data_IF_386551189889
#
_entry.id   IF_386551189889
#
_cell.length_a   1.000
_cell.length_b   1.000
_cell.length_c   1.000
_cell.angle_alpha   90.00
_cell.angle_beta   90.00
_cell.angle_gamma   90.00
#
_symmetry.space_group_name_H-M   'P 1'
#
loop_
_entity.id
_entity.type
_entity.pdbx_description
1 polymer ?
#
# COMPACT_ATOMS: atom_id res chain seq x y z
N UNK A 1 8.10 -45.71 0.79
CA UNK A 1 7.32 -45.09 0.65
C UNK A 1 8.18 -43.99 -0.03
N UNK A 2 7.62 -43.22 -1.38
CA UNK A 2 8.55 -42.23 -2.09
C UNK A 2 7.62 -40.99 -2.52
N UNK A 3 7.81 -40.13 -1.44
CA UNK A 3 7.06 -39.03 -1.62
C UNK A 3 7.72 -38.29 -2.46
N UNK A 4 6.77 -37.77 -3.73
CA UNK A 4 6.48 -37.10 -4.83
C UNK A 4 7.28 -35.57 -4.42
N UNK A 5 8.26 -35.35 -5.04
CA UNK A 5 9.05 -33.99 -5.08
C UNK A 5 8.29 -33.06 -6.05
N UNK A 6 6.58 -33.48 -6.41
CA UNK A 6 6.21 -32.57 -7.40
C UNK A 6 5.44 -31.17 -6.94
N UNK A 7 4.98 -31.33 -5.62
CA UNK A 7 4.50 -30.18 -5.04
C UNK A 7 4.67 -28.93 -4.45
N UNK A 8 6.13 -28.92 -4.41
CA UNK A 8 6.24 -27.74 -3.95
C UNK A 8 6.26 -26.36 -4.72
N UNK A 9 6.07 -26.33 -6.19
CA UNK A 9 6.36 -25.16 -7.00
C UNK A 9 4.91 -24.52 -7.52
N UNK A 10 3.74 -24.66 -6.42
CA UNK A 10 2.65 -24.06 -6.22
C UNK A 10 2.27 -22.88 -5.39
N UNK A 11 3.54 -22.68 -4.10
CA UNK A 11 3.31 -21.63 -3.28
C UNK A 11 4.08 -20.36 -3.30
N UNK A 12 4.42 -20.34 -4.71
CA UNK A 12 5.70 -19.49 -4.96
C UNK A 12 4.61 -18.10 -5.46
N UNK A 13 3.42 -18.00 -5.99
CA UNK A 13 2.63 -17.34 -6.99
C UNK A 13 1.90 -16.05 -5.62
N UNK A 14 1.28 -17.23 -4.78
CA UNK A 14 0.46 -16.78 -3.54
C UNK A 14 1.39 -16.07 -2.36
N UNK A 15 2.90 -15.79 -2.39
CA UNK A 15 3.36 -15.80 -1.26
C UNK A 15 4.08 -13.72 -1.68
N UNK A 16 3.82 -13.49 -2.97
CA UNK A 16 3.77 -12.05 -3.48
C UNK A 16 3.15 -11.10 -3.18
N UNK A 17 1.74 -12.16 -3.49
CA UNK A 17 0.09 -10.93 -3.34
C UNK A 17 -0.16 -10.77 -2.28
N UNK A 18 0.36 -11.70 -1.28
CA UNK A 18 0.15 -11.77 0.42
C UNK A 18 1.17 -10.74 0.65
N UNK A 19 2.47 -10.58 0.06
CA UNK A 19 3.42 -9.80 0.75
C UNK A 19 2.94 -8.26 0.63
N UNK A 20 3.09 -8.09 -0.63
CA UNK A 20 2.65 -6.85 -1.32
C UNK A 20 1.45 -5.77 -0.40
N UNK A 21 0.48 -7.17 0.14
CA UNK A 21 -0.87 -6.53 0.71
C UNK A 21 -0.72 -6.13 1.91
N UNK A 22 0.86 -7.00 2.79
CA UNK A 22 1.29 -7.01 4.06
C UNK A 22 2.06 -5.53 3.99
N UNK A 23 2.61 -5.44 2.65
CA UNK A 23 3.63 -4.06 2.97
C UNK A 23 2.68 -2.81 3.45
N UNK A 24 1.71 -3.20 2.42
CA UNK A 24 0.62 -1.77 2.14
C UNK A 24 0.13 -1.46 3.42
N UNK A 25 -0.45 -3.12 4.11
CA UNK A 25 -1.09 -2.39 4.98
C UNK A 25 -0.01 -1.95 6.49
N UNK A 26 1.08 -2.36 6.36
CA UNK A 26 2.26 -2.29 7.20
C UNK A 26 2.53 0.03 7.43
N UNK A 27 2.81 0.27 5.77
CA UNK A 27 2.99 1.75 5.31
C UNK A 27 1.92 2.34 5.81
N UNK A 28 0.82 2.00 5.80
CA UNK A 28 -0.60 2.70 6.14
C UNK A 28 -0.64 3.33 7.17
N UNK A 29 -0.08 2.34 8.38
CA UNK A 29 -0.12 2.36 9.70
C UNK A 29 0.99 3.26 9.97
N UNK A 30 2.16 3.01 9.29
CA UNK A 30 3.43 4.23 9.74
C UNK A 30 3.10 5.58 9.27
N UNK A 31 2.39 5.77 7.88
CA UNK A 31 1.62 7.18 7.79
C UNK A 31 0.51 7.33 9.04
N UNK A 32 -0.10 6.58 8.82
CA UNK A 32 -1.19 7.33 10.12
C UNK A 32 -0.59 7.59 11.68
N UNK A 33 0.64 7.25 11.82
CA UNK A 33 1.16 7.20 13.44
C UNK A 33 2.29 8.32 13.31
N UNK A 34 3.11 8.23 12.33
CA UNK A 34 4.16 9.30 12.20
C UNK A 34 4.48 10.20 11.26
N UNK A 35 2.93 10.36 10.39
CA UNK A 35 2.92 11.40 9.21
C UNK A 35 2.27 12.12 9.01
N UNK A 36 1.37 12.15 9.79
CA UNK A 36 -0.24 13.03 9.80
C UNK A 36 0.39 14.23 10.31
N UNK A 37 0.12 15.39 9.42
CA UNK A 37 0.06 16.66 9.90
C UNK A 37 1.38 17.33 8.92
N UNK A 38 2.18 16.19 8.43
CA UNK A 38 3.28 16.34 7.16
C UNK A 38 2.92 17.00 6.26
N UNK A 39 3.40 17.65 5.14
CA UNK A 39 3.64 17.66 3.99
C UNK A 39 4.01 16.59 3.18
N UNK A 40 2.99 16.45 2.37
CA UNK A 40 3.41 14.79 1.65
C UNK A 40 4.35 15.39 -0.05
N UNK A 41 5.55 14.90 0.23
CA UNK A 41 6.88 15.04 -0.69
C UNK A 41 7.09 13.69 -1.41
N UNK A 42 7.67 14.31 -2.50
CA UNK A 42 8.34 12.70 -3.57
C UNK A 42 9.30 11.98 -2.70
N UNK A 43 9.83 12.96 -0.84
CA UNK A 43 11.21 11.89 -0.60
C UNK A 43 10.40 10.76 0.58
N UNK A 44 8.97 11.36 0.66
CA UNK A 44 8.24 10.75 1.75
C UNK A 44 7.90 9.37 0.60
N UNK A 45 7.55 9.56 -0.95
CA UNK A 45 6.85 8.58 -1.86
C UNK A 45 8.15 7.41 -2.10
N UNK A 46 9.53 8.11 -2.29
CA UNK A 46 10.54 7.30 -2.28
C UNK A 46 11.14 6.30 -1.04
N UNK A 47 10.69 6.37 -0.06
CA UNK A 47 10.62 5.93 1.06
C UNK A 47 9.95 4.96 1.07
N UNK A 48 8.51 4.99 0.80
CA UNK A 48 7.60 3.56 0.62
C UNK A 48 8.31 3.01 -0.42
N UNK A 49 7.58 1.39 -0.24
CA UNK A 49 7.76 0.41 -0.61
C UNK A 49 6.30 -0.04 -1.56
N UNK A 50 5.32 0.67 -1.21
CA UNK A 50 3.78 -0.27 -1.71
C UNK A 50 4.22 0.45 -3.24
N UNK A 51 3.29 -0.69 -3.97
CA UNK A 51 3.31 -0.29 -5.37
C UNK A 51 2.13 -1.38 -5.81
N UNK A 52 0.77 0.06 -6.26
CA UNK A 52 0.74 1.10 -6.82
C UNK A 52 0.65 2.54 -5.39
N UNK A 53 1.42 3.16 -4.90
CA UNK A 53 0.79 4.47 -3.92
C UNK A 53 0.04 5.30 -5.43
N UNK A 54 -0.92 6.13 -4.86
CA UNK A 54 -2.16 6.85 -4.93
C UNK A 54 -2.49 8.03 -3.63
N UNK A 55 -2.21 9.26 -4.39
CA UNK A 55 -2.29 10.72 -3.43
C UNK A 55 -3.94 11.06 -3.63
N UNK A 56 -4.97 10.59 -2.99
CA UNK A 56 -6.05 11.70 -2.79
C UNK A 56 -6.08 13.12 -2.32
N UNK A 57 -6.86 13.77 -3.08
CA UNK A 57 -7.03 15.23 -2.95
C UNK A 57 -8.67 15.08 -2.19
N UNK A 58 -9.17 16.55 -1.78
CA UNK A 58 -10.44 16.64 -1.51
C UNK A 58 -11.30 16.75 -2.88
N UNK A 59 -12.30 15.92 -3.08
CA UNK A 59 -12.95 16.39 -4.61
C UNK A 59 -12.73 15.30 -5.43
N UNK A 60 -11.69 14.51 -5.21
CA UNK A 60 -11.11 13.54 -6.50
C UNK A 60 -12.32 12.67 -6.79
N UNK A 61 -12.54 12.43 -7.92
CA UNK A 61 -13.61 11.59 -8.33
C UNK A 61 -12.74 10.22 -9.12
N UNK A 62 -13.26 9.61 -7.81
CA UNK A 62 -12.34 7.97 -8.48
C UNK A 62 -12.90 6.67 -8.11
N UNK A 63 -13.35 6.28 -9.30
CA UNK A 63 -14.02 4.63 -8.66
C UNK A 63 -13.26 4.08 -7.83
N UNK A 64 -14.53 3.44 -7.06
CA UNK A 64 -14.02 2.24 -5.70
C UNK A 64 -13.79 0.94 -6.18
N UNK A 65 -12.71 1.18 -7.27
CA UNK A 65 -11.72 -0.68 -7.44
C UNK A 65 -11.29 -0.76 -6.12
N UNK A 66 -10.94 -1.79 -5.93
CA UNK A 66 -10.25 -2.90 -4.50
C UNK A 66 -8.88 -3.31 -5.17
N UNK A 67 -7.86 -2.44 -4.78
CA UNK A 67 -6.63 -3.13 -5.08
C UNK A 67 -5.94 -3.20 -3.69
N UNK A 68 -5.50 -4.47 -3.01
CA UNK A 68 -4.90 -4.66 -1.26
C UNK A 68 -3.48 -4.16 -1.64
N UNK A 69 -2.83 -3.82 -2.51
CA UNK A 69 -1.62 -4.00 -2.63
C UNK A 69 -1.46 -2.16 -2.85
N UNK A 70 -2.27 -1.26 -2.76
CA UNK A 70 -2.38 -0.12 -3.63
C UNK A 70 -2.60 0.42 -2.03
N UNK A 71 -1.68 1.77 -1.96
CA UNK A 71 -1.46 2.81 -0.79
C UNK A 71 -2.13 3.89 -1.57
N UNK A 72 -3.16 4.31 -0.82
CA UNK A 72 -3.64 5.63 -0.69
C UNK A 72 -3.30 6.21 0.21
N UNK A 73 -3.20 7.69 0.02
CA UNK A 73 -2.67 8.35 1.10
C UNK A 73 -3.48 9.69 0.85
N UNK A 74 -4.21 9.91 1.71
CA UNK A 74 -5.29 11.05 1.53
C UNK A 74 -4.65 11.93 2.27
N UNK A 75 -4.45 13.42 1.67
CA UNK A 75 -4.22 14.76 1.76
C UNK A 75 -4.68 16.05 1.40
N UNK A 76 -4.80 16.69 2.47
CA UNK A 76 -5.74 18.21 2.12
C UNK A 76 -5.45 19.04 1.23
N UNK A 77 -6.53 20.15 0.78
CA UNK A 77 -5.70 21.04 -0.39
C UNK A 77 -4.46 21.70 0.11
N UNK A 78 -3.44 21.66 0.74
CA UNK A 78 -2.62 22.07 1.17
C UNK A 78 -1.33 20.81 0.89
N UNK A 79 -1.29 19.39 0.20
CA UNK A 79 -0.91 18.17 0.47
C UNK A 79 -0.55 18.08 1.93
N UNK A 80 -0.86 18.13 2.86
CA UNK A 80 -0.69 18.10 4.15
C UNK A 80 -1.38 16.11 4.81
N UNK A 81 -0.67 15.75 5.32
CA UNK A 81 -0.94 14.00 5.26
C UNK A 81 -1.99 14.04 6.63
N UNK A 82 -3.49 13.03 5.87
CA UNK A 82 -4.35 13.51 6.50
C UNK A 82 -4.54 11.75 7.27
N UNK A 83 -4.60 10.98 6.62
CA UNK A 83 -4.60 9.40 6.56
C UNK A 83 -3.60 8.79 5.73
N UNK A 84 -4.08 7.48 5.89
CA UNK A 84 -3.68 6.32 5.01
C UNK A 84 -4.76 5.18 4.94
N UNK A 85 -4.87 4.59 3.85
CA UNK A 85 -5.37 3.23 3.90
C UNK A 85 -4.60 2.11 2.65
N UNK A 86 -5.38 0.95 2.68
CA UNK A 86 -4.84 0.13 1.51
C UNK A 86 -6.49 -0.50 0.36
N UNK A 87 -6.40 0.07 -0.33
CA UNK A 87 -7.77 -0.25 -1.20
C UNK A 87 -7.51 0.12 -2.74
#
# INVERSE_FOLDING_TARGET
MKLSLASLLALAGLGSVLADSQTCENEAQFVKQEMVGQKYTDAIENALQSDPIRILHPGDMVTMDYNASRLNIHVDESDEILSANCA
#
